data_IF_084335169466
#
_entry.id   IF_084335169466
#
_cell.length_a   1.000
_cell.length_b   1.000
_cell.length_c   1.000
_cell.angle_alpha   90.00
_cell.angle_beta   90.00
_cell.angle_gamma   90.00
#
_symmetry.space_group_name_H-M   'P 1'
#
loop_
_entity.id
_entity.type
_entity.pdbx_description
1 polymer ?
#
# COMPACT_ATOMS: atom_id res chain seq x y z
N UNK A 1 -15.28 21.54 52.21
CA UNK A 1 -13.20 21.77 52.18
C UNK A 1 -13.21 22.35 50.72
N UNK A 2 -12.82 23.76 50.71
CA UNK A 2 -12.63 23.89 49.79
C UNK A 2 -11.08 24.12 49.26
N UNK A 3 -11.47 23.00 47.82
CA UNK A 3 -9.98 22.47 47.72
C UNK A 3 -9.22 23.56 46.43
N UNK A 4 -8.01 23.97 46.72
CA UNK A 4 -6.94 24.75 45.54
C UNK A 4 -6.63 23.68 44.71
N UNK A 5 -6.95 24.15 43.32
CA UNK A 5 -6.60 24.06 42.33
C UNK A 5 -4.84 24.37 42.13
N UNK A 6 -3.92 23.91 42.09
CA UNK A 6 -2.25 24.41 42.12
C UNK A 6 -2.21 24.93 40.57
N UNK A 7 -1.96 25.44 40.10
CA UNK A 7 -1.27 25.66 38.97
C UNK A 7 0.05 24.79 38.50
N UNK A 8 -0.50 23.97 37.48
CA UNK A 8 0.34 23.54 36.39
C UNK A 8 0.23 24.35 35.41
N UNK A 9 1.91 24.58 35.12
CA UNK A 9 1.99 25.30 34.39
C UNK A 9 1.81 25.28 32.66
N UNK A 10 0.83 26.54 32.27
CA UNK A 10 0.46 27.16 31.18
C UNK A 10 2.13 26.93 29.53
N UNK A 11 3.21 26.29 30.22
CA UNK A 11 3.83 26.19 29.11
C UNK A 11 4.46 25.82 27.87
N UNK A 12 3.26 24.60 28.11
CA UNK A 12 3.70 23.55 27.02
C UNK A 12 2.14 23.47 26.08
N UNK A 13 1.83 24.27 26.11
CA UNK A 13 0.84 24.48 24.97
C UNK A 13 0.84 25.12 23.89
N UNK A 14 1.90 25.78 23.92
CA UNK A 14 2.49 26.85 23.09
C UNK A 14 3.36 26.49 22.05
N UNK A 15 3.26 25.17 22.38
CA UNK A 15 5.00 24.76 21.40
C UNK A 15 3.98 23.64 20.32
N UNK A 16 3.21 23.01 20.78
CA UNK A 16 1.85 22.00 19.87
C UNK A 16 1.43 22.71 18.84
N UNK A 17 1.08 24.22 19.42
CA UNK A 17 0.59 24.98 18.12
C UNK A 17 0.99 25.51 17.03
N UNK A 18 2.41 25.65 17.21
CA UNK A 18 3.73 26.33 16.57
C UNK A 18 4.22 25.19 15.26
N UNK A 19 3.98 23.63 15.58
CA UNK A 19 4.11 22.76 14.59
C UNK A 19 3.07 22.37 13.86
N UNK A 20 1.89 22.87 13.75
CA UNK A 20 1.01 22.08 12.72
C UNK A 20 0.56 23.61 11.53
N UNK A 21 1.40 24.80 11.68
CA UNK A 21 1.15 25.56 10.36
C UNK A 21 2.89 25.46 9.94
N UNK A 22 3.33 24.94 9.75
CA UNK A 22 5.18 25.11 9.20
C UNK A 22 5.04 24.11 8.19
N UNK A 23 4.09 23.50 7.48
CA UNK A 23 4.08 22.72 6.64
C UNK A 23 3.61 23.41 5.27
N UNK A 24 3.88 24.40 4.70
CA UNK A 24 3.35 24.76 3.88
C UNK A 24 4.80 24.86 2.77
N UNK A 25 4.89 23.82 1.57
CA UNK A 25 5.92 23.82 0.75
C UNK A 25 5.74 24.27 0.24
N UNK A 26 6.47 25.47 -0.06
CA UNK A 26 6.77 26.74 -1.40
C UNK A 26 7.12 25.93 -2.42
N UNK A 27 6.92 25.14 -3.32
CA UNK A 27 7.48 25.13 -4.52
C UNK A 27 7.72 26.45 -5.19
N UNK A 28 8.98 26.83 -5.35
CA UNK A 28 9.51 27.88 -5.99
C UNK A 28 9.10 27.45 -7.34
N UNK A 29 8.17 28.08 -8.16
CA UNK A 29 7.89 27.64 -9.48
C UNK A 29 8.45 28.77 -10.32
N UNK A 30 9.13 29.72 -9.75
CA UNK A 30 9.98 31.15 -10.32
C UNK A 30 11.43 30.70 -11.01
N UNK A 31 11.68 29.37 -10.66
CA UNK A 31 13.07 28.74 -11.34
C UNK A 31 12.61 27.75 -12.80
N UNK A 32 11.05 27.39 -12.82
CA UNK A 32 10.88 26.63 -13.61
C UNK A 32 10.08 27.79 -15.10
N UNK A 33 9.72 29.20 -14.56
CA UNK A 33 9.43 30.16 -16.02
C UNK A 33 10.44 30.82 -16.06
N UNK A 34 11.98 31.04 -15.58
CA UNK A 34 12.85 31.59 -16.02
C UNK A 34 13.49 30.85 -17.13
N UNK A 35 13.83 28.96 -16.62
CA UNK A 35 14.61 28.60 -17.97
C UNK A 35 13.50 28.17 -19.05
N UNK A 36 12.30 28.17 -18.97
CA UNK A 36 11.72 28.20 -20.38
C UNK A 36 11.79 29.67 -21.21
N UNK A 37 11.97 30.40 -20.46
CA UNK A 37 12.50 31.87 -20.97
C UNK A 37 13.88 32.00 -21.65
N UNK A 38 15.15 30.93 -21.04
CA UNK A 38 16.32 30.98 -21.67
C UNK A 38 16.30 30.32 -22.51
N UNK A 39 14.67 29.37 -23.02
CA UNK A 39 15.15 28.73 -24.04
C UNK A 39 14.47 29.01 -25.17
N UNK A 40 13.39 29.66 -24.93
CA UNK A 40 12.65 30.15 -25.80
C UNK A 40 13.88 31.45 -26.95
N UNK A 41 14.55 32.20 -26.15
CA UNK A 41 15.57 33.32 -26.52
C UNK A 41 16.66 32.65 -27.92
N UNK A 42 16.67 31.20 -27.37
CA UNK A 42 17.88 30.67 -28.63
C UNK A 42 17.79 30.17 -29.53
N UNK A 43 16.13 30.42 -29.87
CA UNK A 43 15.46 29.73 -31.15
C UNK A 43 15.08 30.90 -32.29
N UNK A 44 15.30 31.97 -31.86
CA UNK A 44 15.23 32.85 -33.45
C UNK A 44 16.57 33.36 -34.22
N UNK A 45 17.69 33.04 -33.71
CA UNK A 45 18.61 33.56 -34.89
C UNK A 45 19.32 31.98 -35.31
N UNK A 46 18.73 31.57 -36.24
CA UNK A 46 19.06 31.01 -37.84
C UNK A 46 18.10 30.34 -38.22
N UNK A 47 17.35 31.07 -39.41
CA UNK A 47 17.46 30.38 -40.78
C UNK A 47 16.50 31.27 -41.89
N UNK A 48 16.94 32.03 -42.75
CA UNK A 48 16.49 32.19 -44.27
C UNK A 48 17.65 32.22 -44.68
N UNK A 49 17.78 31.21 -45.33
CA UNK A 49 17.70 31.30 -47.20
C UNK A 49 16.78 29.37 -47.72
N UNK A 50 16.21 29.34 -47.88
CA UNK A 50 15.40 28.64 -49.24
C UNK A 50 15.55 27.31 -49.09
N UNK A 51 14.10 26.95 -48.96
CA UNK A 51 13.10 25.94 -50.02
C UNK A 51 12.55 25.08 -49.83
N UNK A 52 11.23 25.58 -50.20
CA UNK A 52 9.70 25.48 -49.50
C UNK A 52 9.35 23.82 -50.05
N UNK A 53 10.08 23.17 -50.27
CA UNK A 53 9.56 21.62 -50.43
C UNK A 53 10.36 20.56 -49.70
N UNK A 54 11.10 20.95 -48.69
CA UNK A 54 11.34 20.73 -47.58
C UNK A 54 10.80 20.20 -46.68
N UNK A 55 10.07 21.77 -46.41
CA UNK A 55 9.21 22.12 -45.52
C UNK A 55 7.62 20.75 -45.30
N UNK A 56 7.56 20.27 -45.75
CA UNK A 56 6.13 19.14 -45.90
C UNK A 56 6.78 17.95 -45.51
N UNK A 57 7.84 17.45 -46.03
CA UNK A 57 8.51 16.21 -45.53
C UNK A 57 8.66 16.45 -44.25
N UNK A 58 9.46 17.62 -43.66
CA UNK A 58 10.16 17.34 -42.57
C UNK A 58 9.20 17.60 -41.73
N UNK A 59 7.51 18.28 -42.02
CA UNK A 59 6.69 18.43 -40.60
C UNK A 59 5.54 17.56 -40.13
N UNK A 60 5.73 16.54 -41.35
CA UNK A 60 5.67 15.04 -41.59
C UNK A 60 6.36 14.26 -40.28
N UNK A 61 7.46 14.00 -41.29
CA UNK A 61 8.67 13.33 -40.18
C UNK A 61 8.43 13.78 -38.66
N UNK A 62 8.52 15.14 -38.38
CA UNK A 62 7.68 15.87 -37.21
C UNK A 62 7.02 15.49 -36.28
N UNK A 63 5.77 15.34 -37.32
CA UNK A 63 4.57 14.36 -36.81
C UNK A 63 4.77 12.94 -36.18
N UNK A 64 5.62 12.25 -37.38
CA UNK A 64 5.51 10.77 -37.19
C UNK A 64 6.39 10.77 -36.18
N UNK A 65 7.18 11.52 -35.94
CA UNK A 65 8.52 11.59 -34.34
C UNK A 65 7.79 11.81 -33.19
N UNK A 66 6.43 12.56 -33.44
CA UNK A 66 5.65 13.01 -32.10
C UNK A 66 4.79 11.94 -31.80
N UNK A 67 3.88 11.43 -32.77
CA UNK A 67 3.36 9.90 -32.62
C UNK A 67 4.14 8.60 -31.87
N UNK A 68 5.21 8.49 -32.99
CA UNK A 68 6.23 7.16 -32.25
C UNK A 68 6.49 7.30 -30.50
N UNK A 69 6.78 8.84 -30.36
CA UNK A 69 7.81 9.31 -29.09
C UNK A 69 6.42 8.96 -28.10
N UNK A 70 5.29 9.62 -28.29
CA UNK A 70 4.68 8.91 -27.36
C UNK A 70 3.88 7.73 -27.35
N UNK A 71 3.93 6.84 -28.65
CA UNK A 71 4.23 5.02 -28.82
C UNK A 71 5.47 4.22 -27.80
N UNK A 72 6.20 5.24 -27.47
CA UNK A 72 7.43 4.66 -27.04
C UNK A 72 7.18 4.90 -25.74
N UNK A 73 6.73 5.92 -25.16
CA UNK A 73 6.35 6.19 -23.47
C UNK A 73 5.38 4.94 -23.35
N UNK A 74 4.45 4.26 -24.00
CA UNK A 74 3.37 3.31 -23.82
C UNK A 74 4.14 2.09 -24.18
N UNK A 75 5.34 1.84 -23.70
CA UNK A 75 5.59 0.26 -23.39
C UNK A 75 4.73 -0.28 -22.77
N UNK A 76 4.14 -1.57 -23.10
CA UNK A 76 3.10 -2.14 -22.26
C UNK A 76 3.71 -2.00 -20.39
N UNK A 77 4.94 -2.49 -19.73
CA UNK A 77 5.55 -2.39 -18.62
C UNK A 77 5.48 -1.36 -18.48
N UNK A 78 5.58 0.07 -19.05
CA UNK A 78 5.70 1.63 -18.49
C UNK A 78 4.62 1.94 -17.72
N UNK A 79 3.54 1.96 -19.01
CA UNK A 79 1.90 2.20 -18.75
C UNK A 79 1.37 1.57 -17.50
N UNK A 80 1.46 0.30 -17.51
CA UNK A 80 1.35 -0.56 -16.24
C UNK A 80 1.73 -0.02 -14.95
N UNK A 81 3.19 0.36 -14.91
CA UNK A 81 3.55 0.58 -13.60
C UNK A 81 2.88 2.05 -13.43
N UNK A 82 2.86 2.62 -14.41
CA UNK A 82 2.24 3.95 -14.13
C UNK A 82 0.95 4.37 -13.69
N UNK A 83 0.01 3.41 -13.96
CA UNK A 83 -1.06 2.85 -13.28
C UNK A 83 -1.13 2.60 -11.93
N UNK A 84 -0.08 1.17 -11.87
CA UNK A 84 -0.75 0.34 -10.39
C UNK A 84 0.13 0.94 -9.67
N UNK A 85 1.47 1.69 -9.95
CA UNK A 85 2.42 1.91 -8.60
C UNK A 85 1.67 3.07 -7.40
N UNK A 86 0.71 4.71 -8.02
CA UNK A 86 0.00 5.13 -7.64
C UNK A 86 -0.94 4.45 -6.61
N UNK A 87 -1.82 3.47 -7.40
CA UNK A 87 -2.99 2.88 -7.01
C UNK A 87 -2.22 2.23 -5.55
N UNK A 88 -1.61 1.35 -5.61
CA UNK A 88 -0.82 0.67 -4.94
C UNK A 88 -0.12 1.49 -3.28
N UNK A 89 0.58 2.27 -3.78
CA UNK A 89 0.91 3.17 -2.75
C UNK A 89 0.03 4.09 -2.24
N UNK A 90 -0.83 4.40 -2.85
CA UNK A 90 -1.84 4.61 -2.15
C UNK A 90 -2.70 4.25 -1.41
N UNK A 91 -2.92 2.97 -1.31
CA UNK A 91 -3.40 1.53 -0.41
C UNK A 91 -2.55 1.34 0.22
N UNK A 92 -1.49 1.26 0.39
CA UNK A 92 -0.61 1.32 1.44
C UNK A 92 -0.38 2.07 2.76
N UNK A 93 -0.39 3.56 1.77
CA UNK A 93 -0.54 4.57 2.67
C UNK A 93 -1.42 4.64 3.54
N UNK A 94 -2.63 4.64 2.90
CA UNK A 94 -3.97 4.76 3.74
C UNK A 94 -4.22 3.02 4.59
N UNK A 95 -4.34 2.35 4.44
CA UNK A 95 -4.71 0.95 4.93
C UNK A 95 -3.49 0.76 5.82
N UNK A 96 -1.84 1.31 5.79
CA UNK A 96 -1.06 0.53 6.81
C UNK A 96 -1.47 1.03 8.75
N UNK A 97 -1.47 2.48 8.56
CA UNK A 97 -1.22 3.25 9.52
C UNK A 97 -2.92 2.82 10.37
N UNK A 98 -3.81 2.93 9.53
CA UNK A 98 -5.48 2.29 9.93
C UNK A 98 -4.99 1.06 10.16
N UNK A 99 -4.95 0.08 10.14
CA UNK A 99 -4.82 -1.52 10.34
C UNK A 99 -4.11 -1.33 11.68
N UNK A 100 -3.23 -0.66 12.08
CA UNK A 100 -2.50 -0.83 13.53
C UNK A 100 -2.56 -0.05 14.47
N UNK A 101 -3.53 1.10 14.27
CA UNK A 101 -3.85 1.99 14.86
C UNK A 101 -5.49 1.68 15.95
N UNK A 102 -5.84 0.23 15.88
CA UNK A 102 -6.43 -0.28 16.71
C UNK A 102 -5.93 -0.78 18.04
N UNK A 103 -4.65 -1.09 18.08
CA UNK A 103 -3.87 -1.45 19.08
C UNK A 103 -3.14 -0.30 19.64
N UNK A 104 -2.79 1.02 18.60
CA UNK A 104 -1.96 1.22 19.30
C UNK A 104 -2.31 3.26 19.44
N UNK A 105 -3.13 3.01 19.02
CA UNK A 105 -4.20 4.75 18.72
C UNK A 105 -3.36 5.21 17.52
N UNK A 106 -4.03 6.35 16.97
CA UNK A 106 -3.85 7.08 16.13
C UNK A 106 -2.50 8.12 15.92
N UNK A 107 -2.10 7.79 17.18
CA UNK A 107 -0.69 8.96 17.35
C UNK A 107 0.21 8.48 17.42
N UNK A 108 1.01 6.65 17.69
CA UNK A 108 1.50 6.35 17.62
C UNK A 108 1.72 5.32 16.04
N UNK A 109 0.83 5.23 15.48
CA UNK A 109 0.63 4.09 14.09
C UNK A 109 0.70 4.76 13.45
N UNK A 110 0.92 6.43 13.24
CA UNK A 110 1.48 7.34 12.17
C UNK A 110 2.39 8.06 12.97
N UNK A 111 3.22 8.27 14.13
CA UNK A 111 4.67 8.48 13.80
C UNK A 111 5.43 8.09 13.17
N UNK A 112 6.52 8.66 12.54
CA UNK A 112 7.22 8.23 11.72
C UNK A 112 7.13 6.91 10.35
N UNK A 113 6.11 6.95 10.60
CA UNK A 113 5.59 5.89 9.64
C UNK A 113 5.65 6.29 8.15
N UNK A 114 5.10 7.76 7.67
CA UNK A 114 5.93 8.05 6.35
C UNK A 114 7.49 8.12 5.88
N UNK A 115 8.24 8.87 6.88
CA UNK A 115 9.29 8.85 6.93
C UNK A 115 10.07 7.52 6.80
N UNK A 116 9.61 6.33 7.53
CA UNK A 116 10.47 4.99 7.21
C UNK A 116 9.66 4.40 5.97
N UNK A 117 8.64 4.66 5.99
CA UNK A 117 8.13 3.99 4.19
C UNK A 117 8.94 4.72 2.98
N UNK A 118 8.77 6.00 3.08
CA UNK A 118 9.80 6.76 2.37
C UNK A 118 11.20 6.13 1.69
N UNK A 119 11.95 5.85 3.67
CA UNK A 119 13.35 5.70 3.52
C UNK A 119 12.90 4.10 2.77
N UNK A 120 12.01 3.04 2.89
CA UNK A 120 11.94 1.65 2.71
C UNK A 120 12.07 1.51 0.78
N UNK A 121 11.08 3.28 0.40
CA UNK A 121 10.88 2.90 -1.03
C UNK A 121 12.40 3.25 -1.37
N UNK A 122 12.99 4.32 -0.94
CA UNK A 122 13.94 4.57 -1.43
C UNK A 122 15.04 3.56 -1.48
N UNK A 123 15.20 2.98 -0.82
CA UNK A 123 16.06 1.96 -0.44
C UNK A 123 16.01 0.80 -1.31
N UNK A 124 14.67 0.37 -1.99
CA UNK A 124 13.95 -0.29 -2.97
C UNK A 124 15.07 0.50 -4.69
N UNK A 125 14.95 1.50 -4.59
CA UNK A 125 14.84 2.09 -5.82
C UNK A 125 16.33 2.15 -5.53
N UNK A 126 17.29 2.11 -4.76
CA UNK A 126 18.74 2.35 -4.47
C UNK A 126 18.94 0.63 -4.96
N UNK A 127 18.87 -0.31 -4.93
CA UNK A 127 18.59 -1.86 -5.10
C UNK A 127 18.64 -2.00 -6.36
N UNK A 128 17.29 -1.07 -6.73
CA UNK A 128 17.26 -1.43 -8.70
C UNK A 128 17.95 -0.97 -9.10
N UNK A 129 18.96 0.12 -8.61
CA UNK A 129 19.77 0.67 -9.46
C UNK A 129 21.26 0.11 -9.82
N UNK A 130 21.29 -0.72 -8.43
CA UNK A 130 22.92 -1.60 -8.27
C UNK A 130 22.45 -2.87 -9.31
N UNK A 131 21.07 -3.57 -9.44
CA UNK A 131 20.89 -4.80 -9.66
C UNK A 131 21.18 -4.11 -11.63
N UNK A 132 20.38 -2.77 -12.20
CA UNK A 132 21.23 -2.82 -13.14
C UNK A 132 22.32 -1.99 -13.62
N UNK A 133 23.25 -1.56 -12.58
CA UNK A 133 24.52 -1.20 -12.27
C UNK A 133 25.15 -2.30 -12.85
N UNK A 134 25.04 -3.70 -12.06
CA UNK A 134 25.64 -4.90 -12.07
C UNK A 134 25.25 -6.12 -13.15
N UNK A 135 24.27 -5.67 -13.96
CA UNK A 135 23.80 -6.08 -15.07
C UNK A 135 24.31 -5.60 -16.37
N UNK A 136 25.07 -4.39 -16.51
CA UNK A 136 25.53 -3.87 -17.25
C UNK A 136 26.61 -4.33 -18.46
N UNK A 137 27.38 -5.72 -17.18
CA UNK A 137 28.30 -6.07 -17.79
C UNK A 137 28.04 -6.93 -18.75
N UNK A 138 26.73 -7.55 -19.03
CA UNK A 138 26.03 -8.78 -19.71
C UNK A 138 26.09 -8.47 -20.95
N UNK A 139 25.97 -9.86 -21.82
CA UNK A 139 25.45 -9.10 -23.76
C UNK A 139 24.01 -8.66 -23.24
N UNK A 140 23.62 -7.88 -24.00
CA UNK A 140 22.58 -7.18 -24.64
C UNK A 140 21.35 -8.31 -24.21
N UNK A 141 21.30 -8.95 -24.85
CA UNK A 141 20.00 -10.17 -25.24
C UNK A 141 20.25 -10.78 -23.56
N UNK A 142 21.27 -11.55 -23.02
CA UNK A 142 21.15 -12.01 -21.48
C UNK A 142 20.41 -10.73 -20.37
N UNK A 143 20.93 -9.44 -20.62
CA UNK A 143 20.44 -8.15 -20.10
C UNK A 143 18.73 -8.25 -19.84
N UNK A 144 18.21 -8.16 -21.13
CA UNK A 144 17.18 -7.89 -20.93
C UNK A 144 16.16 -9.26 -20.59
N UNK A 145 16.73 -10.72 -20.93
CA UNK A 145 16.20 -11.16 -20.36
C UNK A 145 16.30 -11.34 -18.50
N UNK A 146 17.17 -11.29 -18.37
CA UNK A 146 17.35 -10.82 -16.80
C UNK A 146 16.57 -9.64 -15.89
N UNK A 147 16.38 -8.84 -16.86
CA UNK A 147 15.71 -7.48 -16.46
C UNK A 147 14.25 -8.06 -16.83
N UNK A 148 13.84 -8.65 -17.68
CA UNK A 148 12.00 -9.44 -17.37
C UNK A 148 12.08 -10.62 -16.64
N UNK A 149 13.01 -11.28 -15.96
CA UNK A 149 12.33 -12.02 -15.23
C UNK A 149 12.40 -11.04 -14.11
N UNK A 150 13.24 -10.48 -13.49
CA UNK A 150 13.68 -9.64 -12.16
C UNK A 150 11.97 -9.36 -12.01
N UNK A 151 11.26 -8.08 -13.26
CA UNK A 151 10.55 -7.92 -13.03
C UNK A 151 9.11 -8.64 -13.16
N UNK A 152 9.28 -9.61 -13.93
CA UNK A 152 7.94 -10.33 -13.18
C UNK A 152 7.76 -11.19 -11.84
N UNK A 153 8.87 -11.87 -11.83
CA UNK A 153 9.31 -12.40 -10.19
C UNK A 153 8.80 -11.02 -9.07
N UNK A 154 10.02 -10.07 -9.33
CA UNK A 154 8.95 -8.65 -8.12
C UNK A 154 7.65 -8.33 -8.15
N UNK A 155 6.91 -8.55 -9.54
CA UNK A 155 5.10 -8.46 -9.22
C UNK A 155 4.86 -9.53 -8.48
N UNK A 156 5.59 -10.96 -8.92
CA UNK A 156 4.81 -11.49 -8.31
C UNK A 156 5.17 -11.78 -6.78
N UNK A 157 6.60 -11.24 -6.19
CA UNK A 157 6.55 -11.26 -4.73
C UNK A 157 6.00 -9.92 -4.02
N UNK A 158 5.56 -9.16 -4.74
CA UNK A 158 4.98 -7.58 -3.91
C UNK A 158 3.28 -8.58 -3.92
N UNK A 159 2.95 -9.06 -5.04
CA UNK A 159 1.62 -9.46 -5.01
C UNK A 159 1.66 -10.63 -3.26
N UNK A 160 2.30 -11.47 -3.56
CA UNK A 160 2.69 -12.52 -2.67
C UNK A 160 2.87 -11.27 -1.13
N UNK A 161 3.53 -10.81 -0.46
CA UNK A 161 3.68 -10.31 0.12
C UNK A 161 2.10 -9.31 0.63
N UNK A 162 1.38 -8.61 -0.29
CA UNK A 162 0.39 -8.58 -0.06
C UNK A 162 -0.68 -9.31 0.37
N UNK A 163 -0.71 -10.53 -0.13
CA UNK A 163 -1.65 -11.40 0.42
C UNK A 163 -1.32 -12.22 1.51
N UNK A 164 0.26 -12.19 1.91
CA UNK A 164 0.56 -12.86 3.26
C UNK A 164 0.04 -11.93 4.38
N UNK A 165 0.70 -11.01 4.03
CA UNK A 165 0.17 -8.91 4.91
C UNK A 165 -0.18 -9.67 6.16
N UNK A 166 -1.73 -9.99 6.44
CA UNK A 166 -2.59 -10.67 7.24
C UNK A 166 -1.90 -11.29 8.29
N UNK A 167 -1.55 -12.25 7.68
CA UNK A 167 -1.23 -13.22 8.40
C UNK A 167 0.31 -13.04 9.59
N UNK A 168 1.70 -12.09 8.57
CA UNK A 168 2.38 -12.10 9.03
C UNK A 168 2.16 -10.67 9.88
N UNK A 169 1.13 -9.60 9.72
CA UNK A 169 1.10 -8.69 11.08
C UNK A 169 0.34 -9.03 11.75
N UNK A 170 -0.58 -10.50 12.13
CA UNK A 170 -0.67 -11.31 13.18
C UNK A 170 0.34 -12.16 14.10
N UNK A 171 1.42 -12.33 13.43
CA UNK A 171 2.56 -13.13 14.29
C UNK A 171 3.11 -11.72 14.73
N UNK A 172 3.46 -11.24 13.97
CA UNK A 172 4.39 -9.64 14.27
C UNK A 172 3.65 -9.08 15.83
N UNK A 173 2.13 -9.14 16.30
CA UNK A 173 1.69 -8.55 17.08
C UNK A 173 2.04 -9.46 18.07
N UNK A 174 2.50 -10.31 18.30
CA UNK A 174 2.83 -10.98 19.63
C UNK A 174 4.08 -10.41 20.14
N UNK A 175 5.00 -9.94 18.97
CA UNK A 175 6.07 -9.48 19.21
C UNK A 175 6.26 -8.11 19.49
N UNK A 176 5.31 -7.17 18.93
CA UNK A 176 5.06 -6.11 19.05
C UNK A 176 4.59 -5.19 20.33
N UNK A 177 3.75 -6.46 20.95
CA UNK A 177 3.62 -5.88 22.49
C UNK A 177 4.86 -5.62 23.52
N UNK A 178 5.25 -5.95 22.83
CA UNK A 178 6.97 -6.74 23.98
C UNK A 178 7.80 -5.53 23.66
N UNK A 179 7.83 -4.67 22.83
CA UNK A 179 8.37 -3.52 22.14
C UNK A 179 8.35 -2.60 22.89
N UNK A 180 6.72 -2.31 23.17
CA UNK A 180 6.16 -1.19 23.65
C UNK A 180 5.43 -0.14 22.81
N UNK A 181 4.69 1.06 22.90
CA UNK A 181 3.35 1.53 21.82
C UNK A 181 4.46 2.22 20.92
N UNK A 182 6.23 2.82 21.02
CA UNK A 182 6.62 3.54 19.96
C UNK A 182 6.94 2.71 19.03
N UNK A 183 7.95 1.62 19.50
CA UNK A 183 8.40 0.66 18.24
C UNK A 183 7.53 -0.82 17.83
N UNK A 184 6.23 -1.12 18.75
CA UNK A 184 5.77 -2.47 17.90
C UNK A 184 4.96 -1.77 17.22
N UNK A 185 4.13 -0.54 16.34
CA UNK A 185 3.91 -0.36 15.53
C UNK A 185 4.79 -0.46 14.65
N UNK A 186 5.54 -0.23 14.07
CA UNK A 186 6.50 -0.26 13.43
C UNK A 186 7.34 -1.42 12.88
N UNK A 187 7.37 -2.46 14.08
CA UNK A 187 7.42 -4.15 13.66
C UNK A 187 6.74 -4.33 13.27
N UNK A 188 5.14 -4.11 13.64
CA UNK A 188 3.87 -4.83 12.78
C UNK A 188 4.03 -4.13 11.32
N UNK A 189 4.54 -3.48 10.84
CA UNK A 189 4.46 -2.34 9.64
C UNK A 189 5.56 -3.20 9.02
N UNK A 190 6.61 -3.93 9.59
CA UNK A 190 7.73 -4.36 8.49
C UNK A 190 6.92 -5.77 8.31
N UNK A 191 5.86 -6.32 8.77
CA UNK A 191 5.17 -7.17 7.83
C UNK A 191 4.34 -7.02 6.81
N UNK A 192 3.97 -5.83 6.70
CA UNK A 192 2.80 -5.27 6.06
C UNK A 192 3.62 -4.38 4.74
N UNK A 193 3.38 -2.86 5.26
CA UNK A 193 3.95 -1.57 4.64
C UNK A 193 5.33 -1.16 4.05
N UNK A 194 6.48 -1.70 4.84
CA UNK A 194 7.78 -1.51 4.28
C UNK A 194 8.70 -2.35 3.43
N UNK A 195 8.35 -3.73 3.49
CA UNK A 195 8.34 -4.90 2.35
C UNK A 195 7.96 -4.36 1.07
N UNK A 196 6.75 -4.06 1.29
CA UNK A 196 5.93 -3.64 0.13
C UNK A 196 6.32 -2.25 -0.79
N UNK A 197 6.60 -1.95 -0.16
CA UNK A 197 7.41 0.24 -0.31
C UNK A 197 8.68 -0.30 -1.05
N UNK A 198 9.43 -0.80 -0.42
CA UNK A 198 10.35 -1.45 -0.74
C UNK A 198 10.43 -1.89 -2.44
N UNK A 199 9.30 -3.32 -2.20
CA UNK A 199 9.10 -3.78 -3.56
C UNK A 199 8.96 -2.73 -4.59
N UNK A 200 7.79 -2.11 -4.38
CA UNK A 200 7.45 -1.39 -5.62
C UNK A 200 8.45 0.08 -5.80
N UNK A 201 9.19 0.08 -4.71
CA UNK A 201 10.56 1.12 -5.22
C UNK A 201 11.55 0.19 -6.39
N UNK A 202 11.79 -0.68 -6.13
CA UNK A 202 12.37 -1.83 -6.95
C UNK A 202 12.04 -2.42 -8.56
N UNK A 203 10.80 -2.32 -8.63
CA UNK A 203 9.62 -2.64 -9.40
C UNK A 203 9.70 -1.30 -10.33
N UNK A 204 9.49 0.22 -9.73
CA UNK A 204 9.36 1.46 -10.45
C UNK A 204 11.01 1.59 -11.50
N UNK A 205 11.85 0.75 -11.14
CA UNK A 205 13.86 1.33 -11.30
C UNK A 205 13.73 0.14 -12.63
N UNK A 206 13.02 -1.00 -12.32
CA UNK A 206 13.45 -1.92 -13.56
C UNK A 206 12.50 -1.28 -14.83
N UNK A 207 10.74 -0.91 -14.57
CA UNK A 207 10.30 -0.73 -15.47
C UNK A 207 11.09 0.94 -16.00
N UNK A 208 11.59 1.89 -15.56
CA UNK A 208 12.79 3.03 -15.77
C UNK A 208 13.76 2.42 -16.15
N UNK A 209 14.22 1.24 -16.33
CA UNK A 209 15.54 1.08 -16.63
C UNK A 209 15.93 0.18 -18.18
N UNK A 210 13.93 0.11 -18.48
CA UNK A 210 14.31 -0.56 -20.44
C UNK A 210 13.82 0.96 -20.54
N UNK A 211 13.60 2.23 -20.43
CA UNK A 211 13.81 3.70 -21.08
C UNK A 211 14.73 4.00 -21.42
N UNK A 212 15.93 4.01 -20.19
CA UNK A 212 17.57 4.12 -20.78
C UNK A 212 17.72 3.64 -22.40
N UNK A 213 17.35 2.02 -22.22
CA UNK A 213 17.61 1.96 -23.62
C UNK A 213 17.93 1.85 -24.80
N UNK A 214 16.30 2.43 -24.96
CA UNK A 214 15.69 2.59 -25.73
C UNK A 214 16.01 4.31 -26.51
N UNK A 215 16.80 4.83 -25.68
CA UNK A 215 16.88 6.56 -26.28
C UNK A 215 18.26 6.40 -26.11
N UNK A 216 18.95 6.31 -27.24
CA UNK A 216 20.59 6.60 -27.59
C UNK A 216 20.82 8.05 -27.79
N UNK A 217 19.89 8.85 -26.96
CA UNK A 217 20.23 9.84 -26.41
C UNK A 217 20.95 10.10 -25.36
N UNK A 218 21.14 11.75 -25.21
CA UNK A 218 21.59 12.59 -23.51
C UNK A 218 21.53 12.19 -22.58
N UNK A 219 21.80 11.84 -21.60
CA UNK A 219 21.59 11.91 -20.39
C UNK A 219 21.02 12.25 -19.73
N UNK A 220 20.85 13.51 -20.09
CA UNK A 220 19.67 14.64 -19.79
C UNK A 220 18.66 14.55 -20.11
N UNK A 221 18.29 13.83 -21.28
CA UNK A 221 16.74 13.45 -21.73
C UNK A 221 16.30 12.55 -20.96
N UNK A 222 16.41 11.77 -21.03
CA UNK A 222 16.25 10.62 -19.82
C UNK A 222 16.18 10.59 -18.24
N UNK A 223 16.93 12.00 -17.78
CA UNK A 223 16.89 12.30 -16.39
C UNK A 223 15.38 13.02 -16.67
N UNK A 224 15.12 14.09 -17.55
CA UNK A 224 13.95 14.93 -18.13
C UNK A 224 12.55 13.74 -17.68
N UNK A 225 12.36 12.59 -18.07
CA UNK A 225 11.67 11.80 -18.94
C UNK A 225 11.60 11.29 -17.09
N UNK A 226 12.60 10.69 -16.16
CA UNK A 226 12.00 10.54 -15.09
C UNK A 226 11.61 11.21 -14.09
N UNK A 227 11.74 12.21 -14.16
CA UNK A 227 10.94 13.69 -13.48
C UNK A 227 10.02 13.36 -13.47
N UNK A 228 9.45 13.59 -15.09
CA UNK A 228 7.94 13.40 -15.35
C UNK A 228 7.55 11.87 -15.07
N UNK A 229 8.30 10.92 -15.15
CA UNK A 229 7.65 9.65 -14.65
C UNK A 229 6.98 9.60 -13.06
N UNK A 230 8.23 10.28 -12.36
CA UNK A 230 7.69 10.62 -11.10
C UNK A 230 6.64 11.40 -10.41
N UNK A 231 6.70 12.68 -11.39
CA UNK A 231 6.12 13.79 -11.00
C UNK A 231 4.43 13.28 -11.15
N UNK A 232 4.01 12.48 -12.26
CA UNK A 232 2.51 12.02 -12.89
C UNK A 232 2.48 10.93 -11.81
N UNK A 233 3.49 10.17 -11.16
CA UNK A 233 3.13 9.38 -9.98
C UNK A 233 2.64 9.87 -9.20
N UNK A 234 3.49 10.74 -8.41
CA UNK A 234 3.45 11.67 -7.08
C UNK A 234 1.99 11.82 -6.93
N UNK A 235 1.82 12.49 -8.18
CA UNK A 235 0.57 13.58 -8.33
C UNK A 235 -0.62 12.62 -8.19
N UNK A 236 -0.62 11.39 -9.09
CA UNK A 236 -1.53 10.63 -9.23
C UNK A 236 -1.62 9.58 -7.74
N UNK A 237 -0.99 9.98 -7.05
CA UNK A 237 -0.96 9.10 -5.54
C UNK A 237 -1.55 9.98 -4.45
N UNK A 238 -1.42 10.96 -4.51
CA UNK A 238 -2.07 12.49 -3.93
C UNK A 238 -3.31 12.60 -4.42
N UNK A 239 -4.09 12.46 -5.63
CA UNK A 239 -5.71 12.70 -5.94
C UNK A 239 -6.12 11.13 -5.23
N UNK A 240 -5.47 9.83 -5.61
CA UNK A 240 -6.14 8.78 -5.05
C UNK A 240 -5.80 8.40 -3.53
N UNK A 241 -5.56 9.24 -3.11
CA UNK A 241 -4.94 9.34 -1.69
C UNK A 241 -6.67 10.05 -1.23
N UNK A 242 -6.18 11.42 -1.78
CA UNK A 242 -7.70 12.03 -1.71
C UNK A 242 -9.18 11.46 -1.83
N UNK A 243 -9.43 11.29 -3.13
CA UNK A 243 -10.17 10.59 -3.26
C UNK A 243 -11.14 9.35 -2.92
N UNK A 244 -9.81 7.95 -2.49
CA UNK A 244 -10.32 7.20 -2.29
C UNK A 244 -11.14 6.78 -0.72
N UNK A 245 -11.94 6.48 -0.81
CA UNK A 245 -13.16 7.09 0.12
C UNK A 245 -12.34 5.14 1.37
N UNK A 246 -12.75 5.90 2.68
CA UNK A 246 -12.09 4.95 4.31
C UNK A 246 -13.28 3.53 3.82
N UNK A 247 -12.81 2.81 2.74
CA UNK A 247 -13.65 1.15 3.15
C UNK A 247 -12.89 0.34 3.65
N UNK A 248 -13.51 -0.49 3.76
CA UNK A 248 -12.64 -1.62 4.95
C UNK A 248 -11.20 -2.15 4.16
N UNK A 249 -10.46 -2.08 5.23
CA UNK A 249 -9.05 -2.13 5.42
C UNK A 249 -8.61 -3.29 4.25
N UNK A 250 -9.12 -4.63 4.96
CA UNK A 250 -8.38 -5.84 4.40
C UNK A 250 -8.81 -5.92 2.48
N UNK A 251 -9.89 -5.57 2.73
CA UNK A 251 -10.63 -5.52 1.27
C UNK A 251 -9.93 -4.85 0.30
N UNK A 252 -9.57 -3.83 0.68
CA UNK A 252 -8.57 -2.82 -0.29
C UNK A 252 -7.03 -4.01 -0.50
N UNK A 253 -6.55 -4.49 0.82
CA UNK A 253 -5.08 -5.21 0.32
C UNK A 253 -5.59 -6.42 -0.65
N UNK A 254 -6.76 -7.33 -0.36
CA UNK A 254 -7.16 -7.91 -1.36
C UNK A 254 -6.91 -7.70 -2.99
N UNK A 255 -7.90 -6.62 -3.14
CA UNK A 255 -7.90 -6.18 -3.86
C UNK A 255 -6.70 -6.04 -5.20
N UNK A 256 -5.79 -5.34 -3.99
CA UNK A 256 -4.31 -4.70 -4.64
C UNK A 256 -3.42 -6.30 -4.70
N UNK A 257 -3.30 -7.21 -4.30
CA UNK A 257 -3.25 -8.95 -4.34
C UNK A 257 -4.14 -8.84 -5.45
N UNK A 258 -5.25 -9.60 -5.54
CA UNK A 258 -5.33 -9.80 -6.45
C UNK A 258 -5.21 -8.79 -7.97
N UNK A 259 -5.17 -7.42 -8.17
CA UNK A 259 -4.87 -6.85 -9.52
C UNK A 259 -3.27 -7.24 -9.54
N UNK A 260 -1.91 -7.55 -8.92
CA UNK A 260 -0.85 -8.10 -8.95
C UNK A 260 -0.76 -8.92 -9.69
N UNK A 261 -2.14 -10.04 -9.11
CA UNK A 261 -1.53 -11.32 -9.79
C UNK A 261 -2.20 -11.43 -10.89
N UNK A 262 -3.82 -10.73 -11.21
CA UNK A 262 -3.98 -9.99 -12.74
C UNK A 262 -3.12 -9.83 -13.84
N UNK A 263 -2.02 -8.66 -12.79
CA UNK A 263 -0.92 -7.97 -14.39
C UNK A 263 0.15 -9.14 -14.28
N UNK A 264 0.17 -9.71 -13.24
CA UNK A 264 1.34 -10.67 -13.37
C UNK A 264 1.02 -11.95 -14.28
N UNK A 265 -0.22 -12.24 -14.17
CA UNK A 265 -0.63 -13.05 -15.26
C UNK A 265 -0.59 -12.64 -16.76
N UNK A 266 -1.20 -11.40 -16.99
CA UNK A 266 -0.93 -11.06 -18.00
C UNK A 266 0.04 -10.57 -18.46
N UNK A 267 1.56 -10.44 -17.90
CA UNK A 267 2.66 -10.08 -18.46
C UNK A 267 2.99 -11.57 -18.81
N UNK A 268 3.10 -12.48 -17.85
CA UNK A 268 3.42 -14.15 -18.30
C UNK A 268 3.01 -14.68 -19.73
N UNK A 269 1.92 -14.27 -19.98
CA UNK A 269 1.23 -14.94 -21.06
C UNK A 269 1.33 -14.14 -22.39
N UNK A 270 1.51 -12.78 -22.20
CA UNK A 270 2.47 -11.97 -23.21
C UNK A 270 4.11 -12.16 -23.07
N UNK A 271 4.25 -12.33 -22.54
CA UNK A 271 6.01 -13.30 -22.49
C UNK A 271 6.19 -14.48 -23.22
N UNK A 272 4.84 -15.01 -22.56
CA UNK A 272 4.82 -16.91 -23.61
C UNK A 272 4.43 -16.49 -24.80
N UNK A 273 3.41 -15.88 -25.36
CA UNK A 273 3.08 -15.58 -26.77
C UNK A 273 3.70 -15.17 -27.87
N UNK A 274 4.53 -13.44 -27.07
CA UNK A 274 5.39 -12.87 -28.19
C UNK A 274 6.69 -13.02 -28.11
N UNK A 275 7.40 -14.56 -27.19
CA UNK A 275 8.74 -14.26 -26.94
C UNK A 275 9.30 -13.10 -26.35
N UNK A 276 10.72 -13.25 -26.63
CA UNK A 276 11.09 -11.65 -26.14
C UNK A 276 10.60 -10.84 -26.77
N UNK A 277 10.06 -9.89 -26.01
CA UNK A 277 9.25 -8.25 -26.53
C UNK A 277 10.84 -7.64 -26.94
N UNK A 278 11.37 -7.90 -28.01
CA UNK A 278 12.68 -7.00 -28.40
C UNK A 278 11.93 -6.22 -29.52
N UNK A 279 12.05 -4.67 -29.18
CA UNK A 279 12.05 -3.81 -29.96
C UNK A 279 12.89 -3.38 -30.39
N UNK A 280 12.68 -3.09 -32.14
CA UNK A 280 13.19 -2.25 -32.82
C UNK A 280 14.78 -2.20 -33.35
N UNK A 281 15.24 -3.64 -33.47
CA UNK A 281 16.68 -3.52 -33.74
C UNK A 281 16.62 -4.84 -35.41
N UNK A 282 15.78 -5.44 -35.28
CA UNK A 282 15.35 -6.47 -36.48
C UNK A 282 14.30 -7.05 -37.16
N UNK A 283 13.66 -5.80 -37.64
CA UNK A 283 12.67 -6.55 -38.31
C UNK A 283 12.90 -8.32 -39.30
N UNK A 284 14.18 -8.25 -39.50
CA UNK A 284 14.51 -9.71 -40.27
C UNK A 284 14.82 -10.65 -39.24
N UNK A 285 14.67 -10.11 -37.85
CA UNK A 285 15.05 -11.37 -36.95
C UNK A 285 13.98 -11.86 -35.88
N UNK A 286 12.17 -11.63 -36.58
CA UNK A 286 11.14 -12.41 -35.97
C UNK A 286 11.62 -13.61 -36.52
N UNK A 287 12.02 -14.11 -35.03
CA UNK A 287 11.70 -15.97 -34.81
C UNK A 287 10.34 -15.76 -35.30
N UNK A 288 10.08 -16.77 -36.04
CA UNK A 288 8.77 -17.37 -36.61
C UNK A 288 8.29 -17.21 -35.72
N UNK A 289 7.16 -17.40 -35.21
CA UNK A 289 6.26 -17.86 -34.22
C UNK A 289 6.33 -19.18 -34.11
N UNK A 290 6.95 -19.68 -32.82
CA UNK A 290 6.90 -20.74 -32.94
C UNK A 290 5.42 -21.76 -32.51
N UNK A 291 4.29 -21.77 -33.15
CA UNK A 291 3.29 -21.78 -33.53
C UNK A 291 2.77 -23.19 -33.47
N UNK A 292 3.91 -24.15 -33.90
CA UNK A 292 3.79 -25.20 -33.94
C UNK A 292 4.80 -26.14 -33.15
N UNK A 293 5.04 -25.67 -31.90
CA UNK A 293 5.40 -26.43 -30.76
C UNK A 293 3.98 -26.32 -29.87
N UNK A 294 3.66 -27.74 -29.58
CA UNK A 294 2.35 -28.07 -29.09
C UNK A 294 2.05 -27.42 -27.86
N UNK A 295 0.84 -26.85 -27.67
CA UNK A 295 0.25 -26.42 -26.52
C UNK A 295 0.58 -27.38 -25.34
N UNK A 296 0.64 -28.53 -25.85
CA UNK A 296 0.44 -29.82 -24.57
C UNK A 296 1.79 -29.81 -24.26
N UNK A 297 3.16 -29.38 -24.68
CA UNK A 297 4.25 -29.30 -24.35
C UNK A 297 4.64 -28.12 -23.49
N UNK A 298 4.14 -27.16 -24.06
CA UNK A 298 4.69 -26.01 -22.68
C UNK A 298 3.68 -25.67 -21.58
N UNK A 299 2.40 -26.76 -21.58
CA UNK A 299 1.15 -26.55 -20.21
C UNK A 299 2.48 -27.05 -19.03
N UNK A 300 3.04 -27.63 -18.87
CA UNK A 300 3.69 -27.42 -17.58
C UNK A 300 4.88 -26.48 -16.85
N UNK A 301 5.31 -26.06 -18.14
CA UNK A 301 6.38 -24.90 -17.48
C UNK A 301 5.48 -23.42 -18.02
N UNK A 302 4.26 -23.15 -18.20
CA UNK A 302 3.31 -22.29 -17.67
C UNK A 302 2.47 -22.54 -16.50
N UNK A 303 2.16 -24.03 -15.59
CA UNK A 303 2.00 -24.42 -14.86
C UNK A 303 2.81 -24.03 -13.73
N UNK A 304 4.02 -24.19 -14.10
CA UNK A 304 5.05 -23.89 -12.30
C UNK A 304 5.12 -22.18 -12.67
N UNK A 305 5.06 -21.49 -13.97
CA UNK A 305 4.82 -20.46 -13.73
C UNK A 305 3.82 -19.45 -13.02
N UNK A 306 2.86 -19.98 -13.35
CA UNK A 306 1.27 -19.53 -13.03
C UNK A 306 1.82 -19.71 -11.13
N UNK A 307 2.21 -20.61 -10.25
CA UNK A 307 2.07 -20.92 -9.04
C UNK A 307 1.98 -19.40 -8.02
N UNK A 308 2.94 -18.94 -8.06
CA UNK A 308 2.39 -17.61 -7.39
C UNK A 308 1.30 -17.09 -7.33
N UNK A 309 0.63 -16.85 -8.48
CA UNK A 309 -0.90 -16.12 -8.95
C UNK A 309 -1.77 -17.43 -8.10
N UNK A 310 -1.63 -18.45 -8.34
CA UNK A 310 -2.39 -19.77 -7.35
C UNK A 310 -2.22 -19.49 -6.03
N UNK A 311 -1.01 -19.30 -5.70
CA UNK A 311 -0.46 -18.97 -4.29
C UNK A 311 -1.23 -17.58 -3.81
N UNK A 312 -1.24 -16.30 -4.58
CA UNK A 312 -1.60 -14.85 -4.00
C UNK A 312 -3.23 -15.60 -3.90
N UNK A 313 -4.28 -16.09 -4.77
CA UNK A 313 -5.52 -16.39 -4.63
C UNK A 313 -6.10 -17.28 -3.29
N UNK A 314 -5.15 -18.34 -3.51
CA UNK A 314 -5.22 -18.99 -2.09
C UNK A 314 -5.29 -18.20 -0.84
N UNK A 315 -4.38 -17.59 -0.73
CA UNK A 315 -4.28 -16.66 0.46
C UNK A 315 -5.13 -15.98 0.69
N UNK A 316 -5.59 -15.41 -0.27
CA UNK A 316 -6.77 -14.02 -0.29
C UNK A 316 -8.14 -14.94 0.13
N UNK A 317 -8.55 -16.28 -0.40
CA UNK A 317 -9.19 -16.92 0.47
C UNK A 317 -9.57 -17.17 1.11
N UNK A 318 -7.88 -17.63 1.89
CA UNK A 318 -7.90 -17.89 3.41
C UNK A 318 -8.00 -17.09 4.53
N UNK A 319 -7.61 -15.95 3.70
CA UNK A 319 -7.59 -14.57 4.77
C UNK A 319 -9.02 -14.17 4.90
N UNK A 320 -9.64 -14.05 3.83
CA UNK A 320 -11.32 -13.58 3.92
C UNK A 320 -12.07 -14.78 4.96
N UNK A 321 -11.54 -16.24 5.15
CA UNK A 321 -12.71 -16.91 5.31
C UNK A 321 -12.37 -17.48 6.88
N UNK A 322 -10.70 -17.12 7.43
CA UNK A 322 -9.98 -17.58 8.67
C UNK A 322 -9.70 -16.51 9.53
N UNK A 323 -9.18 -15.27 8.70
CA UNK A 323 -8.47 -14.71 9.35
C UNK A 323 -9.75 -13.20 10.24
N UNK A 324 -9.42 -13.39 11.77
CA UNK A 324 -10.89 -13.10 12.58
C UNK A 324 -10.66 -11.35 12.38
N UNK A 325 -9.40 -11.04 11.74
CA UNK A 325 -9.80 -9.65 11.49
C UNK A 325 -10.32 -8.83 10.44
N UNK A 326 -10.17 -9.68 9.33
CA UNK A 326 -10.71 -9.42 7.77
C UNK A 326 -12.03 -10.58 7.51
N UNK A 327 -12.44 -11.33 8.47
CA UNK A 327 -13.49 -12.39 8.49
C UNK A 327 -15.11 -11.70 8.51
N UNK A 328 -15.82 -11.45 8.06
CA UNK A 328 -17.25 -10.42 8.03
C UNK A 328 -18.00 -11.63 8.84
N UNK A 329 -17.78 -12.97 8.42
CA UNK A 329 -18.89 -13.83 8.66
C UNK A 329 -18.84 -14.73 9.81
N UNK A 330 -17.51 -14.66 10.58
CA UNK A 330 -17.38 -15.57 11.48
C UNK A 330 -17.34 -14.90 12.77
N UNK A 331 -18.66 -15.25 13.35
CA UNK A 331 -19.05 -15.11 14.96
C UNK A 331 -19.82 -16.73 14.96
N UNK A 332 -18.69 -17.40 14.92
CA UNK A 332 -19.80 -18.55 14.83
C UNK A 332 -18.90 -19.83 15.29
N UNK A 333 -19.20 -20.29 16.25
CA UNK A 333 -18.50 -21.57 17.09
C UNK A 333 -17.79 -21.77 18.50
N UNK A 334 -17.45 -20.63 18.78
CA UNK A 334 -16.32 -20.85 20.22
C UNK A 334 -17.36 -20.04 21.09
N UNK A 335 -18.73 -19.77 21.31
CA UNK A 335 -19.42 -19.43 22.18
C UNK A 335 -20.54 -21.05 22.35
N UNK A 336 -20.19 -21.37 23.54
CA UNK A 336 -20.85 -22.34 24.95
C UNK A 336 -22.29 -22.60 23.60
N UNK A 337 -22.37 -23.70 22.74
CA UNK A 337 -23.75 -24.04 22.14
C UNK A 337 -25.22 -23.97 23.31
N UNK A 338 -25.34 -23.17 24.50
CA UNK A 338 -25.88 -23.24 25.37
C UNK A 338 -26.58 -21.88 25.44
N UNK A 339 -25.65 -20.79 24.38
CA UNK A 339 -26.01 -19.69 24.53
C UNK A 339 -26.27 -18.89 23.11
N UNK A 340 -27.87 -18.47 22.89
CA UNK A 340 -28.41 -17.88 22.13
C UNK A 340 -27.61 -16.71 21.83
N UNK A 341 -27.29 -16.19 20.70
CA UNK A 341 -26.72 -14.10 20.83
C UNK A 341 -27.49 -14.20 19.44
N UNK A 342 -27.72 -12.94 18.87
CA UNK A 342 -28.20 -12.29 17.78
C UNK A 342 -27.12 -10.99 17.54
N UNK A 343 -26.56 -10.60 16.31
CA UNK A 343 -25.93 -9.39 16.35
C UNK A 343 -26.86 -8.71 15.44
N UNK A 344 -27.79 -7.55 16.44
CA UNK A 344 -28.41 -6.31 15.39
C UNK A 344 -27.68 -5.65 14.79
N UNK A 345 -26.72 -5.01 14.88
CA UNK A 345 -26.08 -4.11 13.82
C UNK A 345 -24.41 -4.59 14.15
N UNK A 346 -23.23 -4.24 13.53
CA UNK A 346 -22.02 -4.67 13.39
C UNK A 346 -21.96 -3.32 12.33
N UNK A 347 -20.95 -2.77 12.74
CA UNK A 347 -20.17 -1.76 12.15
C UNK A 347 -18.59 -1.39 12.57
N UNK A 348 -18.07 -1.92 11.25
CA UNK A 348 -16.40 -2.40 11.18
C UNK A 348 -16.02 -1.17 10.95
N UNK A 349 -14.62 -0.58 12.07
CA UNK A 349 -13.76 0.71 11.88
C UNK A 349 -12.83 -0.17 11.16
N UNK A 350 -11.53 0.47 10.73
CA UNK A 350 -10.55 0.19 10.77
C UNK A 350 -9.78 0.08 12.27
N UNK A 351 -10.89 0.44 13.31
CA UNK A 351 -10.17 0.73 14.85
C UNK A 351 -11.00 -0.73 15.43
N UNK A 352 -11.15 -1.74 14.70
CA UNK A 352 -11.95 -2.66 15.09
C UNK A 352 -13.14 -2.73 15.14
N UNK A 353 -14.07 -3.26 15.54
CA UNK A 353 -15.76 -3.49 15.43
C UNK A 353 -16.34 -3.09 16.66
N UNK A 354 -17.59 -2.15 16.24
CA UNK A 354 -18.61 -1.88 17.27
C UNK A 354 -19.60 -2.75 17.12
N UNK A 355 -20.39 -3.93 17.53
CA UNK A 355 -21.76 -4.40 17.44
C UNK A 355 -22.11 -3.80 18.97
N UNK A 356 -23.33 -4.36 18.31
CA UNK A 356 -24.48 -4.16 19.30
C UNK A 356 -25.37 -6.36 19.05
N UNK A 357 -24.67 -6.75 20.42
CA UNK A 357 -25.07 -7.69 20.33
C UNK A 357 -26.33 -8.12 21.54
N UNK A 358 -26.99 -9.01 20.84
CA UNK A 358 -28.36 -9.14 22.14
C UNK A 358 -27.38 -10.93 22.26
N UNK A 359 -28.10 -11.48 23.62
CA UNK A 359 -28.08 -12.72 23.87
C UNK A 359 -29.45 -12.86 24.65
N UNK A 360 -30.31 -13.71 23.49
CA UNK A 360 -31.95 -14.07 23.94
C UNK A 360 -31.84 -15.27 25.17
N UNK A 361 -30.60 -16.04 25.59
CA UNK A 361 -30.43 -17.26 26.78
C UNK A 361 -29.19 -17.24 27.11
N UNK A 362 -28.58 -17.58 28.32
CA UNK A 362 -30.22 -17.38 29.32
C UNK A 362 -30.38 -15.54 29.86
N UNK A 363 -29.14 -14.67 30.06
CA UNK A 363 -29.27 -13.89 30.36
C UNK A 363 -30.48 -12.27 29.86
N UNK A 364 -30.71 -12.86 28.52
CA UNK A 364 -31.29 -11.73 27.99
C UNK A 364 -31.19 -10.20 27.97
N UNK A 365 -29.91 -10.46 27.61
CA UNK A 365 -28.79 -8.67 27.76
C UNK A 365 -28.82 -8.26 26.16
N UNK A 366 -28.59 -7.06 25.62
CA UNK A 366 -28.00 -6.58 24.27
C UNK A 366 -26.91 -5.12 25.15
N UNK A 367 -26.12 -5.93 24.36
CA UNK A 367 -24.85 -5.17 24.81
C UNK A 367 -24.15 -4.37 23.47
N UNK A 368 -23.88 -3.72 23.70
CA UNK A 368 -22.93 -2.65 23.14
C UNK A 368 -21.61 -2.68 23.46
N UNK A 369 -20.08 -3.93 21.94
CA UNK A 369 -19.61 -4.15 22.49
C UNK A 369 -18.18 -3.35 21.41
N UNK A 370 -17.29 -3.61 21.82
CA UNK A 370 -16.11 -2.75 20.80
C UNK A 370 -14.82 -3.83 21.04
N UNK A 371 -14.48 -4.69 19.76
CA UNK A 371 -14.03 -5.93 20.21
C UNK A 371 -14.13 -6.88 21.34
N UNK A 372 -13.12 -6.92 22.19
CA UNK A 372 -13.54 -7.25 23.43
C UNK A 372 -13.89 -6.22 24.23
N UNK A 373 -13.63 -5.25 24.03
CA UNK A 373 -14.47 -4.18 25.57
C UNK A 373 -15.93 -4.13 25.23
N UNK A 374 -16.79 -4.36 26.65
CA UNK A 374 -17.89 -3.75 27.11
C UNK A 374 -18.12 -2.17 26.87
N UNK A 375 -18.54 -1.98 25.77
CA UNK A 375 -18.76 -0.20 25.97
C UNK A 375 -20.17 0.22 26.72
N UNK A 376 -21.35 -0.58 26.84
CA UNK A 376 -22.64 -0.44 27.35
C UNK A 376 -23.49 -1.68 27.21
N UNK A 377 -24.47 -1.94 27.94
CA UNK A 377 -25.78 -2.76 27.61
C UNK A 377 -26.67 -2.62 28.30
N UNK A 378 -27.79 -3.12 28.23
CA UNK A 378 -29.08 -3.23 29.21
C UNK A 378 -29.20 -4.53 29.19
N UNK A 379 -30.11 -5.27 30.70
CA UNK A 379 -30.96 -6.11 30.54
C UNK A 379 -31.91 -5.60 30.50
N UNK A 380 -32.80 -6.40 29.12
CA UNK A 380 -33.75 -6.41 28.46
C UNK A 380 -35.38 -6.69 29.61
N UNK A 381 -35.26 -7.22 30.42
CA UNK A 381 -36.51 -7.20 31.27
C UNK A 381 -36.53 -6.53 32.47
N UNK A 382 -35.33 -5.62 32.96
CA UNK A 382 -35.41 -4.55 33.81
C UNK A 382 -35.14 -2.98 32.96
N UNK A 383 -34.27 -2.87 32.26
CA UNK A 383 -33.71 -2.18 31.17
C UNK A 383 -32.78 -1.42 32.49
N UNK A 384 -32.07 -2.12 33.04
CA UNK A 384 -31.34 -1.51 34.27
C UNK A 384 -29.93 -1.49 33.19
N UNK A 385 -28.74 -1.02 33.52
CA UNK A 385 -27.34 -0.90 32.93
C UNK A 385 -26.75 -2.20 32.99
N UNK A 386 -26.21 -2.47 32.13
CA UNK A 386 -25.18 -3.85 33.12
C UNK A 386 -24.39 -3.73 33.70
N UNK A 387 -23.37 -2.34 34.03
CA UNK A 387 -23.07 -1.60 34.64
C UNK A 387 -23.23 -2.21 36.16
N UNK A 388 -24.32 -1.86 36.65
CA UNK A 388 -24.26 -2.64 37.85
C UNK A 388 -24.43 -3.53 38.73
N UNK A 389 -23.66 -4.69 37.51
CA UNK A 389 -23.09 -6.18 38.03
C UNK A 389 -21.70 -5.81 38.14
N UNK A 390 -20.76 -5.00 37.66
CA UNK A 390 -19.29 -4.56 38.13
C UNK A 390 -19.72 -3.23 39.48
N UNK A 391 -19.93 -2.85 39.85
CA UNK A 391 -20.57 -2.16 40.95
C UNK A 391 -20.36 -3.21 42.56
N UNK A 392 -21.56 -4.23 42.18
CA UNK A 392 -22.00 -5.19 42.74
C UNK A 392 -20.43 -5.92 43.20
N UNK A 393 -19.66 -6.33 42.22
CA UNK A 393 -18.52 -7.33 42.06
C UNK A 393 -17.04 -6.35 43.27
N UNK A 394 -17.08 -4.71 42.81
CA UNK A 394 -16.35 -4.33 43.26
C UNK A 394 -16.87 -3.93 44.73
N UNK A 395 -18.33 -3.81 45.00
CA UNK A 395 -18.51 -4.00 46.41
C UNK A 395 -18.43 -4.58 47.46
N UNK A 396 -18.28 -5.93 46.73
CA UNK A 396 -18.29 -7.54 47.62
C UNK A 396 -16.73 -7.08 48.05
N UNK A 397 -16.24 -6.80 46.86
CA UNK A 397 -13.97 -6.67 47.08
C UNK A 397 -14.22 -5.73 48.03
N UNK A 398 -14.86 -4.67 48.41
CA UNK A 398 -14.48 -3.87 49.42
C UNK A 398 -15.12 -4.13 50.82
N UNK A 399 -16.36 -4.77 50.53
CA UNK A 399 -16.64 -5.60 51.87
C UNK A 399 -15.37 -6.54 52.41
N UNK A 400 -14.92 -7.41 51.89
CA UNK A 400 -14.14 -8.76 51.61
C UNK A 400 -12.83 -8.15 52.57
N UNK A 401 -12.67 -6.66 51.93
CA UNK A 401 -11.22 -6.10 52.17
C UNK A 401 -11.08 -5.08 53.29
N UNK A 402 -12.72 -4.85 53.85
CA UNK A 402 -12.72 -3.78 55.06
C UNK A 402 -12.21 -4.36 55.98
N UNK A 403 -11.99 -5.81 55.73
CA UNK A 403 -11.69 -6.80 56.87
C UNK A 403 -10.02 -6.59 57.50
N UNK A 404 -9.50 -6.01 56.69
CA UNK A 404 -8.08 -6.05 56.44
C UNK A 404 -7.41 -4.08 56.60
N UNK A 405 -7.23 -3.89 57.37
CA UNK A 405 -7.15 -2.44 57.94
C UNK A 405 -6.37 -1.29 57.33
N UNK A 406 -6.41 -1.44 55.81
CA UNK A 406 -6.39 -0.51 54.50
C UNK A 406 -7.01 0.54 54.07
N UNK A 407 -7.03 1.04 54.23
CA UNK A 407 -8.79 1.90 53.30
C UNK A 407 -8.17 2.63 51.98
N UNK A 408 -8.47 2.18 50.81
CA UNK A 408 -8.72 2.65 49.46
C UNK A 408 -10.04 2.51 49.14
N UNK A 409 -10.43 4.28 48.58
CA UNK A 409 -11.39 4.29 48.14
C UNK A 409 -11.67 3.81 46.73
N UNK A 410 -13.11 3.27 46.50
CA UNK A 410 -13.46 3.04 45.37
C UNK A 410 -13.13 3.74 44.02
N UNK A 411 -13.10 3.22 42.84
CA UNK A 411 -12.48 3.75 41.78
C UNK A 411 -14.15 4.98 41.44
N UNK A 412 -14.12 6.05 41.77
CA UNK A 412 -15.13 6.72 40.98
C UNK A 412 -14.38 7.55 39.32
N UNK A 413 -15.30 6.78 38.38
CA UNK A 413 -15.06 7.13 37.16
C UNK A 413 -15.53 8.44 37.23
#
# INVERSE_FOLDING_TARGET
MRYRMGNIKKDQYSHIRTICNSYNFNVNLSIFTSFISIMSRRRQQKSSSSSSNQNLLYKQQQSDDKITSITHLCTLPRATFLIITPILVSVILQVSPNYVEPIYGNVFSTIYFNEIALSSLTFGIIIGIGFIAKTKSLSQITRDNEINSALISGIDWCGILFALSPIIVRALFHISGLLGPYIGPHVTQFGLAYPIMLSIGFLNVMACARLSREQRRPIFRWMLYVIIHFTIIITLIYVLYSVMTRGRSCRRLYFSGLLLALVGTVFKLLWCIYGELSLEGDASQRRKPTFNVSLRSQLPFITIQLLPQILIIIMVIYNANFNSHCNIAIIQNTVDNNIEYNILARNESITGWIEVVEEIKPRNIRVLRAGHSLLGGIFRETRDSIYGCFYLMEAVRLIERGASHEHERALQM
#
